data_IF_395301965650
#
_entry.id   IF_395301965650
#
_cell.length_a   1.000
_cell.length_b   1.000
_cell.length_c   1.000
_cell.angle_alpha   90.00
_cell.angle_beta   90.00
_cell.angle_gamma   90.00
#
_symmetry.space_group_name_H-M   'P 1'
#
loop_
_entity.id
_entity.type
_entity.pdbx_description
1 polymer ?
#
# COMPACT_ATOMS: atom_id res chain seq x y z
N UNK A 1 -15.58 -12.60 24.54
CA UNK A 1 -15.40 -11.20 24.00
C UNK A 1 -15.97 -10.54 24.85
N UNK A 2 -15.17 -8.89 25.03
CA UNK A 2 -16.22 -8.76 25.77
C UNK A 2 -17.12 -7.23 25.66
N UNK A 3 -17.41 -7.63 24.43
CA UNK A 3 -18.37 -6.29 23.51
C UNK A 3 -19.37 -7.01 22.50
N UNK A 4 -20.02 -8.60 22.41
CA UNK A 4 -20.96 -9.28 22.19
C UNK A 4 -20.75 -9.42 20.92
N UNK A 5 -19.94 -8.79 20.05
CA UNK A 5 -20.36 -8.55 18.34
C UNK A 5 -19.79 -9.70 17.55
N UNK A 6 -19.40 -10.65 17.39
CA UNK A 6 -19.18 -12.09 17.30
C UNK A 6 -18.94 -11.82 15.59
N UNK A 7 -19.67 -11.06 14.77
CA UNK A 7 -19.74 -10.81 13.25
C UNK A 7 -18.47 -10.29 13.08
N UNK A 8 -17.36 -9.45 13.10
CA UNK A 8 -16.08 -9.24 13.76
C UNK A 8 -15.15 -9.95 13.14
N UNK A 9 -15.31 -10.97 14.24
CA UNK A 9 -14.31 -12.32 13.98
C UNK A 9 -13.85 -12.96 12.99
N UNK A 10 -14.66 -12.99 12.24
CA UNK A 10 -14.64 -13.34 10.92
C UNK A 10 -13.72 -12.49 9.74
N UNK A 11 -14.06 -11.59 10.20
CA UNK A 11 -13.30 -10.15 9.47
C UNK A 11 -11.76 -10.29 9.79
N UNK A 12 -11.45 -10.58 11.31
CA UNK A 12 -10.34 -10.08 11.66
C UNK A 12 -8.92 -11.71 11.46
N UNK A 13 -9.98 -12.41 11.60
CA UNK A 13 -9.27 -13.90 11.17
C UNK A 13 -9.20 -13.50 9.35
N UNK A 14 -9.19 -12.92 8.94
CA UNK A 14 -9.19 -12.54 7.33
C UNK A 14 -9.84 -14.02 6.27
N UNK A 15 -11.42 -14.33 7.01
CA UNK A 15 -11.86 -14.97 6.27
C UNK A 15 -13.47 -14.65 5.71
N UNK A 16 -13.71 -13.35 6.23
CA UNK A 16 -14.62 -12.23 5.12
C UNK A 16 -13.61 -12.22 3.69
N UNK A 17 -14.50 -12.27 2.77
CA UNK A 17 -14.51 -11.57 1.47
C UNK A 17 -12.99 -12.53 0.62
N UNK A 18 -12.89 -13.66 0.82
CA UNK A 18 -11.87 -14.59 0.22
C UNK A 18 -12.69 -15.64 -0.25
N UNK A 19 -11.83 -15.92 -1.68
CA UNK A 19 -12.38 -16.80 -2.95
C UNK A 19 -12.28 -18.19 -2.17
N UNK A 20 -11.82 -18.00 -0.69
CA UNK A 20 -11.40 -19.53 -0.40
C UNK A 20 -12.66 -20.31 0.08
N UNK A 21 -12.83 -21.85 -0.62
CA UNK A 21 -13.61 -22.72 -0.36
C UNK A 21 -13.64 -22.74 1.49
N UNK A 22 -14.92 -22.11 2.17
CA UNK A 22 -14.90 -22.78 3.62
C UNK A 22 -15.78 -23.66 3.83
N UNK A 23 -16.11 -24.81 2.98
CA UNK A 23 -16.91 -25.91 2.98
C UNK A 23 -16.62 -26.88 4.70
N UNK A 24 -16.33 -26.35 5.99
CA UNK A 24 -16.00 -27.21 6.76
C UNK A 24 -15.54 -28.60 6.64
N UNK A 25 -14.83 -28.92 5.27
CA UNK A 25 -14.44 -30.37 5.06
C UNK A 25 -13.87 -31.14 6.16
N UNK A 26 -13.76 -32.20 6.45
CA UNK A 26 -12.85 -32.63 7.50
C UNK A 26 -11.30 -33.30 6.80
N UNK A 27 -10.63 -33.08 6.96
CA UNK A 27 -9.30 -34.39 6.22
C UNK A 27 -8.73 -35.17 6.81
N UNK A 28 -8.52 -36.00 6.29
CA UNK A 28 -7.55 -37.17 6.67
C UNK A 28 -6.55 -37.97 5.47
N UNK A 29 -5.62 -38.77 6.20
CA UNK A 29 -5.08 -39.90 5.79
C UNK A 29 -5.34 -41.32 5.94
N UNK A 30 -5.12 -42.07 5.23
CA UNK A 30 -5.78 -43.57 4.87
C UNK A 30 -4.54 -44.70 5.93
N UNK A 31 -3.67 -43.73 5.55
CA UNK A 31 -2.01 -44.58 6.13
C UNK A 31 -2.05 -43.91 7.61
N UNK A 32 -2.73 -42.60 7.97
CA UNK A 32 -2.36 -41.95 9.19
C UNK A 32 -3.42 -43.20 10.00
N UNK A 33 -4.75 -43.37 9.81
CA UNK A 33 -5.80 -43.99 10.73
C UNK A 33 -5.39 -45.55 10.97
N UNK A 34 -4.77 -45.95 9.42
CA UNK A 34 -4.31 -47.18 9.91
C UNK A 34 -3.28 -47.82 11.18
N UNK A 35 -2.47 -46.29 11.38
CA UNK A 35 -0.85 -46.35 12.07
C UNK A 35 -1.79 -45.89 13.62
N UNK A 36 -2.60 -45.28 13.63
CA UNK A 36 -3.17 -44.62 15.18
C UNK A 36 -3.92 -45.98 15.02
N UNK A 37 -4.81 -46.97 14.63
CA UNK A 37 -5.55 -47.89 15.31
C UNK A 37 -4.61 -48.82 15.85
N UNK A 38 -3.45 -48.83 14.71
CA UNK A 38 -2.79 -49.97 15.69
C UNK A 38 -2.07 -49.50 16.54
N UNK A 39 -1.61 -48.34 16.47
CA UNK A 39 -0.85 -47.98 17.96
C UNK A 39 -2.10 -47.36 19.01
N UNK A 40 -2.65 -47.25 19.15
CA UNK A 40 -3.50 -46.21 20.04
C UNK A 40 -4.91 -47.46 20.09
N UNK A 41 -5.43 -48.04 18.98
CA UNK A 41 -7.05 -48.83 19.02
C UNK A 41 -7.53 -47.91 18.27
N UNK A 42 -7.74 -46.71 18.35
CA UNK A 42 -8.74 -45.66 17.84
C UNK A 42 -7.71 -44.86 16.74
N UNK A 43 -8.12 -44.14 15.60
CA UNK A 43 -8.06 -43.08 14.49
C UNK A 43 -8.37 -41.53 15.45
N UNK A 44 -7.84 -40.62 15.23
CA UNK A 44 -8.29 -39.42 15.43
C UNK A 44 -7.81 -38.58 14.62
N UNK A 45 -9.00 -37.31 14.58
CA UNK A 45 -8.32 -35.88 13.46
C UNK A 45 -6.65 -35.46 13.60
N UNK A 46 -6.38 -35.85 12.56
CA UNK A 46 -5.10 -34.47 12.94
C UNK A 46 -4.95 -33.06 13.19
N UNK A 47 -4.46 -32.37 13.88
CA UNK A 47 -4.90 -30.28 13.55
C UNK A 47 -4.34 -30.57 12.55
N UNK A 48 -3.00 -31.06 12.29
CA UNK A 48 -2.10 -30.45 11.05
C UNK A 48 -2.62 -30.72 9.69
N UNK A 49 -3.40 -31.83 9.41
CA UNK A 49 -4.75 -32.24 8.33
C UNK A 49 -5.40 -31.11 8.35
N UNK A 50 -5.88 -30.79 8.95
CA UNK A 50 -7.36 -29.83 8.92
C UNK A 50 -6.44 -28.17 8.64
N UNK A 51 -5.38 -28.15 8.33
CA UNK A 51 -5.02 -26.59 8.58
C UNK A 51 -5.54 -26.09 6.57
N UNK A 52 -5.63 -24.99 6.27
CA UNK A 52 -6.32 -24.58 5.21
C UNK A 52 -4.83 -24.65 4.21
N UNK A 53 -5.32 -25.26 2.77
CA UNK A 53 -3.86 -25.24 1.74
C UNK A 53 -3.22 -26.65 1.57
N UNK A 54 -3.19 -26.97 3.15
CA UNK A 54 -2.75 -28.40 3.13
C UNK A 54 -3.64 -29.42 2.84
N UNK A 55 -2.98 -30.27 1.51
CA UNK A 55 -3.78 -31.14 0.24
C UNK A 55 -3.12 -32.62 0.57
N UNK A 56 -2.23 -32.72 1.33
CA UNK A 56 -0.68 -34.04 1.28
C UNK A 56 -0.82 -34.29 2.69
N UNK A 57 -0.93 -35.42 2.81
CA UNK A 57 -0.03 -35.77 4.14
C UNK A 57 1.85 -35.83 4.17
N UNK A 58 2.50 -35.55 4.79
CA UNK A 58 3.88 -34.95 4.65
C UNK A 58 4.06 -36.48 5.49
N UNK A 59 3.91 -37.18 6.38
CA UNK A 59 4.12 -38.54 6.89
C UNK A 59 4.38 -39.40 5.75
N UNK A 60 3.49 -39.60 4.70
CA UNK A 60 3.22 -40.53 3.83
C UNK A 60 3.70 -40.61 2.27
N UNK A 61 3.50 -38.90 2.14
CA UNK A 61 3.64 -38.45 0.67
C UNK A 61 2.15 -38.66 -0.23
N UNK A 62 0.80 -38.71 0.38
CA UNK A 62 -0.16 -39.09 -0.53
C UNK A 62 -0.92 -37.62 -0.21
N UNK A 63 -2.32 -37.70 -1.17
CA UNK A 63 -2.97 -36.57 -1.12
C UNK A 63 -3.97 -37.34 0.08
N UNK A 64 -4.67 -35.82 0.80
CA UNK A 64 -5.46 -36.31 2.20
C UNK A 64 -6.86 -36.40 1.19
N UNK A 65 -7.81 -37.04 1.79
CA UNK A 65 -9.06 -37.73 1.56
C UNK A 65 -9.98 -36.18 2.15
N UNK A 66 -11.01 -35.37 1.92
CA UNK A 66 -11.43 -34.70 2.52
C UNK A 66 -12.99 -36.09 2.57
N UNK A 67 -13.89 -35.31 3.88
CA UNK A 67 -15.19 -35.52 4.22
C UNK A 67 -16.41 -34.48 3.95
N UNK A 68 -17.07 -34.74 3.02
CA UNK A 68 -17.92 -33.85 2.53
C UNK A 68 -18.83 -33.61 4.07
N UNK A 69 -19.07 -32.20 4.52
CA UNK A 69 -19.60 -31.29 5.59
C UNK A 69 -21.10 -31.53 4.95
N UNK A 70 -21.91 -32.19 4.19
CA UNK A 70 -23.01 -32.15 3.56
C UNK A 70 -24.18 -32.24 4.54
N UNK A 71 -23.92 -32.91 5.76
CA UNK A 71 -25.28 -33.21 6.83
C UNK A 71 -24.89 -33.32 8.00
N UNK A 72 -23.43 -31.87 8.71
CA UNK A 72 -23.70 -31.90 9.75
C UNK A 72 -24.81 -30.70 10.01
N UNK A 73 -25.87 -30.97 11.00
CA UNK A 73 -26.87 -30.37 11.13
C UNK A 73 -26.53 -29.63 12.63
N UNK A 74 -25.29 -29.90 13.67
CA UNK A 74 -24.94 -29.42 14.88
C UNK A 74 -23.95 -28.90 14.53
N UNK A 75 -23.41 -27.50 14.83
CA UNK A 75 -21.91 -26.96 15.13
C UNK A 75 -21.05 -27.87 16.02
N UNK A 76 -21.63 -28.33 17.00
CA UNK A 76 -21.10 -29.46 18.12
C UNK A 76 -20.95 -30.59 18.20
N UNK A 77 -21.67 -30.79 16.97
CA UNK A 77 -21.71 -32.40 16.94
C UNK A 77 -20.09 -32.94 16.78
N UNK A 78 -19.98 -34.42 17.50
CA UNK A 78 -18.77 -35.26 17.27
C UNK A 78 -18.62 -35.68 16.33
N UNK A 79 -17.73 -35.68 15.32
CA UNK A 79 -17.44 -36.62 13.91
C UNK A 79 -16.30 -37.57 14.65
N UNK A 80 -16.54 -38.81 14.32
CA UNK A 80 -15.93 -40.08 14.61
C UNK A 80 -15.04 -40.23 13.56
N UNK A 81 -13.97 -40.48 13.36
CA UNK A 81 -13.37 -40.98 12.12
C UNK A 81 -13.08 -42.16 11.70
N UNK A 82 -13.64 -42.95 13.00
CA UNK A 82 -13.54 -44.47 12.95
C UNK A 82 -14.88 -45.15 12.41
N UNK A 83 -16.06 -44.54 12.27
CA UNK A 83 -17.07 -45.07 11.85
C UNK A 83 -17.64 -44.07 10.43
N UNK A 84 -16.71 -43.83 9.92
CA UNK A 84 -17.60 -42.36 8.79
C UNK A 84 -17.58 -43.76 7.60
N UNK A 85 -18.92 -43.43 6.68
CA UNK A 85 -18.76 -44.05 5.60
C UNK A 85 -18.14 -43.31 4.27
N UNK A 86 -17.07 -44.10 3.90
CA UNK A 86 -16.15 -43.67 2.96
C UNK A 86 -17.20 -43.04 1.68
N UNK A 87 -17.61 -42.04 1.36
CA UNK A 87 -17.70 -41.54 -0.11
C UNK A 87 -16.55 -40.32 0.14
N UNK A 88 -15.34 -40.94 0.09
CA UNK A 88 -14.57 -40.22 -0.09
C UNK A 88 -14.28 -39.67 -1.30
N UNK A 89 -13.78 -38.24 -1.32
CA UNK A 89 -13.15 -37.81 -2.55
C UNK A 89 -11.71 -37.10 -2.29
N UNK A 90 -11.03 -37.68 -3.23
CA UNK A 90 -9.65 -37.53 -3.46
C UNK A 90 -9.48 -35.92 -3.38
N UNK A 91 -8.62 -35.36 -2.95
CA UNK A 91 -8.36 -33.62 -3.09
C UNK A 91 -7.79 -33.27 -4.10
N UNK A 92 -6.31 -34.39 -4.12
CA UNK A 92 -5.34 -34.23 -5.60
C UNK A 92 -5.56 -35.63 -5.89
N UNK A 93 -5.99 -35.78 -7.23
CA UNK A 93 -6.28 -36.44 -8.13
C UNK A 93 -4.31 -36.77 -8.61
N UNK A 94 -4.20 -36.51 -8.78
CA UNK A 94 -2.45 -36.05 -9.55
C UNK A 94 -1.39 -35.20 -8.64
N UNK A 95 -0.93 -35.94 -7.94
CA UNK A 95 0.48 -35.28 -7.07
C UNK A 95 1.67 -35.66 -7.81
N UNK A 96 2.49 -34.46 -8.49
CA UNK A 96 3.79 -34.46 -9.22
C UNK A 96 4.96 -33.55 -7.90
N UNK A 97 6.03 -33.73 -8.17
CA UNK A 97 7.24 -33.83 -7.04
C UNK A 97 7.25 -32.34 -6.84
N UNK A 98 6.88 -31.42 -7.54
CA UNK A 98 6.79 -29.99 -7.10
C UNK A 98 5.62 -29.64 -6.09
N UNK A 99 4.20 -29.90 -6.63
CA UNK A 99 3.63 -29.85 -5.87
C UNK A 99 3.80 -30.69 -4.23
N UNK A 100 4.06 -31.64 -3.74
CA UNK A 100 4.83 -32.28 -2.81
C UNK A 100 5.69 -31.44 -2.00
N UNK A 101 6.74 -31.11 -2.74
CA UNK A 101 7.74 -30.47 -1.96
C UNK A 101 7.09 -28.86 -1.88
N UNK A 102 6.26 -28.07 -2.07
CA UNK A 102 5.44 -27.02 -2.36
C UNK A 102 4.71 -26.89 -0.46
N UNK A 103 3.86 -27.92 -0.49
CA UNK A 103 3.15 -28.44 0.27
C UNK A 103 4.24 -29.16 1.60
N UNK A 104 5.16 -29.64 1.00
CA UNK A 104 6.07 -30.12 2.69
C UNK A 104 6.73 -28.83 3.31
N UNK A 105 7.07 -27.62 2.42
CA UNK A 105 7.27 -26.59 2.94
C UNK A 105 6.34 -25.61 3.78
N UNK A 106 5.09 -25.38 3.07
CA UNK A 106 3.63 -25.14 3.66
C UNK A 106 3.24 -25.82 5.20
N UNK A 107 3.45 -27.56 5.24
CA UNK A 107 3.43 -28.32 6.21
C UNK A 107 4.12 -28.04 7.47
N UNK A 108 5.42 -27.50 7.32
CA UNK A 108 6.21 -27.21 8.44
C UNK A 108 6.21 -26.17 8.75
N UNK A 109 6.16 -25.32 7.99
CA UNK A 109 5.69 -23.57 8.29
C UNK A 109 4.47 -23.59 9.52
N UNK A 110 3.65 -24.05 8.93
CA UNK A 110 2.45 -23.91 9.75
C UNK A 110 2.23 -25.21 11.07
N UNK A 111 3.14 -26.55 10.75
CA UNK A 111 3.49 -26.85 12.05
C UNK A 111 3.97 -26.24 13.27
N UNK A 112 5.29 -25.15 12.95
CA UNK A 112 5.98 -24.56 13.76
C UNK A 112 4.86 -23.37 14.53
N UNK A 113 3.89 -22.94 13.75
CA UNK A 113 2.78 -21.91 14.07
C UNK A 113 1.72 -22.53 15.01
N UNK A 114 1.78 -24.02 15.03
CA UNK A 114 0.77 -24.62 15.68
C UNK A 114 1.16 -24.89 17.02
N UNK A 115 2.71 -25.29 17.28
CA UNK A 115 3.05 -25.90 18.10
C UNK A 115 4.16 -25.09 19.48
N UNK A 116 3.61 -23.24 18.86
CA UNK A 116 3.87 -22.85 19.95
C UNK A 116 3.47 -21.17 20.62
N UNK A 117 3.00 -20.43 21.48
CA UNK A 117 2.82 -19.19 21.22
C UNK A 117 3.30 -17.84 21.13
N UNK A 118 3.37 -17.25 20.62
CA UNK A 118 4.12 -16.02 19.67
C UNK A 118 3.62 -14.72 20.71
N UNK A 119 4.51 -13.46 20.64
CA UNK A 119 3.73 -12.28 20.80
C UNK A 119 3.17 -11.67 19.79
N UNK A 120 2.20 -11.26 20.16
CA UNK A 120 1.40 -10.64 19.14
C UNK A 120 1.70 -9.57 18.26
N UNK A 121 1.85 -9.94 16.73
CA UNK A 121 2.99 -8.42 16.25
C UNK A 121 1.36 -7.93 15.56
N UNK A 122 1.48 -6.50 15.05
CA UNK A 122 0.60 -5.69 14.18
C UNK A 122 0.70 -6.18 13.06
N UNK A 123 -0.41 -5.59 12.31
CA UNK A 123 -0.07 -6.34 11.40
C UNK A 123 0.77 -5.36 10.25
N UNK A 124 1.14 -4.13 10.31
CA UNK A 124 1.96 -3.53 9.76
C UNK A 124 3.25 -3.98 9.83
N UNK A 125 4.22 -4.60 11.14
CA UNK A 125 4.86 -5.37 11.17
C UNK A 125 5.29 -6.64 9.84
N UNK A 126 4.40 -7.62 9.56
CA UNK A 126 4.28 -8.49 8.59
C UNK A 126 4.61 -7.72 7.25
N UNK A 127 3.45 -6.77 6.61
CA UNK A 127 3.87 -5.70 5.72
C UNK A 127 5.15 -5.18 5.45
N UNK A 128 5.55 -5.02 6.51
CA UNK A 128 7.07 -4.31 6.54
C UNK A 128 8.16 -5.31 6.61
N UNK A 129 8.26 -6.57 6.96
CA UNK A 129 9.43 -7.33 6.58
C UNK A 129 8.80 -8.17 5.15
N UNK A 130 7.77 -8.02 5.31
CA UNK A 130 7.26 -8.19 3.46
C UNK A 130 7.79 -7.25 2.03
N UNK A 131 7.56 -6.09 2.42
CA UNK A 131 8.16 -4.94 1.43
C UNK A 131 9.72 -4.98 1.72
N UNK A 132 10.64 -5.28 2.74
CA UNK A 132 11.90 -5.05 2.93
C UNK A 132 12.49 -6.24 2.22
N UNK A 133 11.85 -8.08 2.42
CA UNK A 133 12.27 -8.75 1.40
C UNK A 133 11.85 -8.56 -0.47
N UNK A 134 10.92 -7.45 -0.77
CA UNK A 134 10.63 -7.12 -1.95
C UNK A 134 11.33 -6.52 -2.67
N UNK A 135 12.56 -5.44 -1.69
CA UNK A 135 13.45 -4.26 -1.69
C UNK A 135 14.92 -5.18 -2.05
N UNK A 136 15.15 -5.94 -1.45
CA UNK A 136 15.89 -7.03 -1.60
C UNK A 136 15.94 -7.99 -2.81
N UNK A 137 14.80 -8.31 -3.50
CA UNK A 137 14.74 -9.10 -4.04
C UNK A 137 14.49 -7.89 -5.80
N UNK A 138 14.72 -6.86 -5.25
CA UNK A 138 14.70 -5.75 -6.71
C UNK A 138 13.16 -5.61 -7.28
N UNK A 139 12.15 -6.09 -6.52
CA UNK A 139 10.28 -6.03 -6.79
C UNK A 139 9.84 -4.60 -6.20
N UNK A 140 10.28 -3.85 -5.02
CA UNK A 140 10.30 -2.74 -4.83
C UNK A 140 11.15 -1.90 -4.65
N UNK A 141 11.33 -0.85 -4.62
CA UNK A 141 12.28 0.34 -4.67
C UNK A 141 12.60 0.71 -3.61
N UNK A 142 13.56 1.43 -3.22
CA UNK A 142 13.93 1.98 -1.71
C UNK A 142 13.22 2.60 -1.10
N UNK A 143 11.74 3.34 -1.60
CA UNK A 143 10.56 4.10 -1.42
C UNK A 143 9.65 3.20 -1.04
N UNK A 144 9.86 2.12 -0.85
CA UNK A 144 8.64 1.01 -1.06
C UNK A 144 6.98 0.70 -2.09
N UNK A 145 7.84 1.24 -2.92
CA UNK A 145 6.97 1.11 -4.23
C UNK A 145 7.48 -0.27 -4.46
N UNK A 146 6.05 -0.99 -4.62
CA UNK A 146 6.38 -2.43 -5.28
C UNK A 146 5.72 -2.33 -6.68
N UNK A 147 6.62 -3.08 -7.71
CA UNK A 147 6.13 -3.29 -8.61
C UNK A 147 5.38 -3.97 -9.05
N UNK A 148 3.82 -4.47 -9.12
CA UNK A 148 2.76 -5.14 -8.99
C UNK A 148 3.15 -6.63 -10.31
N UNK A 149 3.32 -5.42 -11.55
CA UNK A 149 3.65 -6.74 -12.20
C UNK A 149 4.64 -7.46 -12.42
N UNK A 150 5.92 -7.51 -12.21
CA UNK A 150 7.01 -7.90 -11.71
C UNK A 150 6.30 -9.18 -10.47
N UNK A 151 6.09 -8.69 -9.06
CA UNK A 151 5.21 -9.56 -8.45
C UNK A 151 4.59 -10.47 -8.72
N UNK A 152 3.65 -10.61 -9.76
CA UNK A 152 3.05 -11.61 -9.69
C UNK A 152 3.12 -12.22 -10.89
N UNK A 153 4.12 -11.95 -12.14
CA UNK A 153 4.84 -12.55 -13.02
C UNK A 153 5.37 -13.76 -11.89
N UNK A 154 6.94 -13.35 -10.99
CA UNK A 154 7.25 -14.04 -10.29
C UNK A 154 6.54 -15.04 -9.16
N UNK A 155 5.70 -14.44 -8.43
CA UNK A 155 4.49 -15.19 -7.48
C UNK A 155 3.93 -16.17 -8.45
N UNK A 156 3.62 -16.34 -9.19
CA UNK A 156 2.79 -17.20 -10.77
C UNK A 156 4.00 -18.02 -11.12
N UNK A 157 5.36 -17.53 -11.18
CA UNK A 157 6.09 -18.75 -11.74
C UNK A 157 7.19 -19.18 -10.68
N UNK A 158 7.08 -19.31 -9.40
CA UNK A 158 7.35 -19.78 -8.22
C UNK A 158 6.45 -20.84 -7.53
N UNK A 159 5.20 -20.60 -7.75
CA UNK A 159 3.94 -21.84 -7.51
C UNK A 159 3.35 -22.72 -8.33
N UNK A 160 3.35 -21.95 -10.19
CA UNK A 160 2.86 -22.72 -11.33
C UNK A 160 1.03 -22.20 -11.07
N UNK A 161 0.84 -21.89 -12.04
CA UNK A 161 -0.80 -21.98 -12.38
C UNK A 161 -1.66 -22.57 -11.76
N UNK A 162 -1.50 -24.01 -11.64
CA UNK A 162 -1.85 -25.75 -11.12
C UNK A 162 -2.19 -25.48 -9.49
N UNK A 163 -1.50 -25.28 -9.16
CA UNK A 163 -0.74 -25.32 -7.51
C UNK A 163 -1.46 -24.38 -6.76
N UNK A 164 -1.95 -22.87 -7.62
CA UNK A 164 -2.02 -21.80 -7.06
C UNK A 164 -3.94 -22.14 -6.89
N UNK A 165 -4.28 -23.10 -7.80
CA UNK A 165 -5.81 -22.81 -8.51
C UNK A 165 -6.05 -23.87 -7.57
N UNK A 166 -5.15 -25.18 -7.54
CA UNK A 166 -5.79 -25.66 -6.02
C UNK A 166 -5.77 -25.42 -4.90
N UNK A 167 -4.99 -24.54 -4.46
CA UNK A 167 -5.72 -23.75 -2.90
C UNK A 167 -6.33 -22.69 -3.00
N UNK A 168 -6.74 -22.60 -4.68
CA UNK A 168 -8.34 -21.03 -4.65
C UNK A 168 -7.20 -20.04 -3.71
N UNK A 169 -5.77 -19.54 -4.40
CA UNK A 169 -5.18 -18.92 -4.12
C UNK A 169 -4.22 -17.81 -5.48
N UNK A 170 -5.49 -18.43 -6.72
CA UNK A 170 -5.30 -17.91 -7.54
C UNK A 170 -4.98 -16.06 -7.93
N UNK A 171 -3.63 -15.62 -8.89
CA UNK A 171 -3.77 -14.36 -9.50
C UNK A 171 -2.75 -14.12 -10.81
N UNK A 172 -3.20 -12.86 -11.08
CA UNK A 172 -3.21 -12.58 -12.46
C UNK A 172 -2.40 -11.80 -12.64
N UNK A 173 -1.22 -11.47 -13.56
CA UNK A 173 -0.56 -10.43 -13.89
C UNK A 173 -1.67 -9.03 -14.38
N UNK A 174 -1.06 -7.83 -13.65
CA UNK A 174 -2.38 -6.13 -13.62
C UNK A 174 -3.66 -6.57 -12.99
N UNK A 175 -3.70 -7.25 -11.96
CA UNK A 175 -5.22 -7.56 -11.11
C UNK A 175 -4.39 -6.75 -10.25
N UNK A 176 -4.96 -5.95 -10.08
CA UNK A 176 -4.84 -4.51 -8.87
C UNK A 176 -5.21 -4.32 -7.60
N UNK A 177 -6.43 -5.75 -7.68
CA UNK A 177 -7.26 -6.41 -6.83
C UNK A 177 -7.43 -7.70 -6.19
N UNK A 178 -6.11 -8.20 -6.23
CA UNK A 178 -5.56 -9.46 -6.16
C UNK A 178 -5.62 -9.29 -4.63
N UNK A 179 -5.25 -10.69 -4.01
CA UNK A 179 -5.10 -10.34 -2.35
C UNK A 179 -3.57 -10.25 -2.21
N UNK A 180 -2.81 -10.94 -3.32
CA UNK A 180 -1.54 -10.73 -3.52
C UNK A 180 -0.63 -9.13 -3.82
N UNK A 181 -2.00 -8.25 -4.38
CA UNK A 181 -1.70 -6.62 -4.71
C UNK A 181 -1.82 -6.48 -3.37
N UNK A 182 -2.48 -6.56 -2.54
CA UNK A 182 -3.75 -5.76 -1.50
C UNK A 182 -2.14 -6.60 -0.08
N UNK A 183 -1.74 -7.56 0.26
CA UNK A 183 -1.04 -7.68 1.07
C UNK A 183 0.30 -6.86 0.94
N UNK A 184 0.60 -6.28 -0.08
CA UNK A 184 2.01 -5.78 0.06
C UNK A 184 1.81 -4.33 -0.34
N UNK A 185 0.57 -4.25 -0.23
CA UNK A 185 0.23 -2.37 0.12
C UNK A 185 -0.20 -2.20 1.79
N UNK A 186 -1.01 -1.40 1.96
CA UNK A 186 -1.15 -0.94 3.23
C UNK A 186 -2.52 -1.36 3.62
N UNK A 187 -2.20 -2.27 4.89
CA UNK A 187 -2.84 -3.11 5.64
C UNK A 187 -4.14 -2.82 5.79
N UNK A 188 -5.25 -2.62 4.97
CA UNK A 188 -6.56 -2.29 5.48
C UNK A 188 -7.35 -3.10 5.58
N UNK A 189 -6.86 -4.13 5.69
CA UNK A 189 -8.28 -5.55 6.21
C UNK A 189 -7.09 -6.59 6.65
N UNK A 190 -7.54 -7.74 7.99
CA UNK A 190 -6.88 -8.72 7.81
C UNK A 190 -7.14 -9.60 6.92
N UNK A 191 -5.71 -10.65 6.56
CA UNK A 191 -5.74 -11.57 5.15
C UNK A 191 -5.52 -12.84 5.79
N UNK A 192 -5.84 -13.61 5.35
CA UNK A 192 -5.75 -14.79 5.34
C UNK A 192 -4.64 -15.60 5.94
N UNK A 193 -4.44 -16.52 6.64
CA UNK A 193 -3.06 -17.25 7.34
C UNK A 193 -2.54 -17.39 6.40
N UNK A 194 -2.90 -18.26 5.33
CA UNK A 194 -2.71 -19.14 3.95
C UNK A 194 -1.97 -18.09 3.09
N UNK A 195 -2.68 -17.29 2.77
CA UNK A 195 -1.80 -15.95 2.47
C UNK A 195 -0.47 -15.80 2.77
N UNK A 196 -0.31 -15.65 4.24
CA UNK A 196 0.65 -15.51 4.45
C UNK A 196 2.06 -16.13 4.95
N UNK A 197 1.20 -17.20 4.65
CA UNK A 197 2.40 -18.76 5.01
C UNK A 197 3.00 -18.54 3.08
N UNK A 198 2.22 -18.29 2.48
CA UNK A 198 2.32 -18.63 0.72
C UNK A 198 3.59 -17.37 0.40
N UNK A 199 3.28 -16.02 1.35
CA UNK A 199 4.14 -14.87 0.57
C UNK A 199 5.34 -14.99 1.49
N UNK A 200 5.63 -15.67 2.82
CA UNK A 200 6.77 -16.18 3.57
C UNK A 200 8.00 -16.39 2.54
N UNK A 201 7.00 -17.79 2.17
CA UNK A 201 7.62 -18.90 1.27
C UNK A 201 8.29 -18.34 -0.28
N UNK A 202 7.37 -17.65 -0.66
CA UNK A 202 8.14 -17.07 -1.95
C UNK A 202 8.63 -15.82 -1.99
N UNK A 203 8.98 -15.09 -0.82
CA UNK A 203 10.14 -14.41 -0.56
C UNK A 203 11.38 -14.86 0.14
N UNK A 204 11.58 -16.02 0.86
CA UNK A 204 12.52 -16.99 1.48
C UNK A 204 12.48 -16.64 2.95
N UNK A 205 11.54 -15.99 3.90
CA UNK A 205 11.69 -15.60 4.88
C UNK A 205 11.27 -17.41 5.67
N UNK A 206 12.68 -16.71 6.76
CA UNK A 206 12.48 -17.77 7.55
C UNK A 206 11.44 -17.89 8.41
N UNK A 207 10.76 -18.25 8.44
CA UNK A 207 9.40 -18.15 9.79
C UNK A 207 9.86 -17.70 11.45
N UNK A 208 10.88 -18.91 11.84
CA UNK A 208 10.92 -19.18 12.83
C UNK A 208 11.90 -17.17 13.69
N UNK A 209 12.83 -16.78 12.23
CA UNK A 209 13.10 -15.51 12.65
C UNK A 209 12.17 -14.80 12.63
N UNK A 210 10.96 -14.80 11.90
CA UNK A 210 9.59 -13.78 11.79
C UNK A 210 9.57 -13.69 13.06
N UNK A 211 8.81 -14.85 13.36
CA UNK A 211 8.20 -14.87 14.45
C UNK A 211 9.01 -14.50 16.57
N UNK A 212 9.77 -14.74 15.55
CA UNK A 212 10.83 -14.72 17.47
C UNK A 212 11.61 -13.50 17.29
N UNK A 213 11.38 -12.53 16.40
CA UNK A 213 12.07 -11.14 16.33
C UNK A 213 11.73 -10.36 16.92
N UNK A 214 11.83 -9.52 17.85
CA UNK A 214 11.10 -8.54 18.72
C UNK A 214 10.58 -7.40 18.07
N UNK A 215 11.08 -6.83 17.08
CA UNK A 215 10.54 -5.32 16.24
C UNK A 215 11.79 -5.87 15.06
N UNK A 216 11.05 -5.42 13.91
CA UNK A 216 11.75 -5.10 12.59
C UNK A 216 12.73 -3.71 12.42
N UNK A 217 14.11 -4.01 12.79
CA UNK A 217 14.79 -2.50 12.90
C UNK A 217 15.65 -2.46 11.43
N UNK A 218 15.20 -2.82 10.76
CA UNK A 218 15.36 -2.60 9.22
C UNK A 218 17.42 -2.92 9.06
N UNK A 219 17.41 -3.59 9.99
CA UNK A 219 18.87 -4.37 9.71
C UNK A 219 19.53 -4.61 8.63
N UNK A 220 18.69 -5.50 7.91
CA UNK A 220 19.09 -5.84 6.66
C UNK A 220 19.56 -5.62 5.87
N UNK A 221 18.80 -4.26 5.26
CA UNK A 221 19.46 -3.36 4.52
C UNK A 221 20.75 -2.65 4.49
N UNK A 222 21.20 -2.92 5.61
CA UNK A 222 22.75 -3.08 6.28
C UNK A 222 23.26 -4.11 5.76
N UNK A 223 22.82 -5.27 5.41
CA UNK A 223 23.75 -6.38 4.98
C UNK A 223 23.64 -7.27 3.92
N UNK A 224 22.74 -6.28 3.06
CA UNK A 224 22.86 -7.30 1.48
C UNK A 224 24.10 -6.70 1.06
N UNK A 225 25.09 -7.01 1.08
CA UNK A 225 25.98 -7.00 -0.05
C UNK A 225 25.88 -7.74 -1.59
N UNK A 226 25.91 -6.57 -2.37
CA UNK A 226 25.14 -7.26 -3.77
C UNK A 226 26.59 -7.76 -4.64
N UNK A 227 25.90 -9.16 -5.35
CA UNK A 227 26.68 -9.53 -6.35
C UNK A 227 27.69 -8.83 -7.02
N UNK A 228 28.90 -8.71 -6.80
CA UNK A 228 30.11 -7.87 -7.79
C UNK A 228 29.77 -8.03 -9.16
N UNK A 229 29.13 -8.99 -9.70
CA UNK A 229 29.09 -8.98 -11.11
C UNK A 229 27.57 -8.78 -11.73
N UNK A 230 26.79 -8.29 -10.78
CA UNK A 230 25.88 -7.53 -11.24
C UNK A 230 26.17 -6.08 -11.31
N UNK A 231 27.40 -5.62 -10.27
CA UNK A 231 27.62 -4.36 -10.39
C UNK A 231 28.62 -3.89 -11.66
N UNK A 232 29.32 -5.16 -11.58
CA UNK A 232 30.65 -4.93 -13.03
C UNK A 232 29.46 -4.82 -14.69
N UNK A 233 27.93 -5.79 -14.60
CA UNK A 233 27.69 -6.04 -15.69
C UNK A 233 26.97 -4.09 -15.85
N UNK A 234 26.63 -3.36 -15.05
CA UNK A 234 25.83 -1.76 -15.07
C UNK A 234 27.06 -1.39 -15.19
N UNK A 235 27.95 -1.41 -14.66
CA UNK A 235 29.46 -0.45 -15.12
C UNK A 235 29.97 -0.45 -16.42
N UNK A 236 29.94 -2.02 -17.26
CA UNK A 236 29.86 -2.06 -18.67
C UNK A 236 28.81 -1.54 -19.74
N UNK A 237 27.71 -1.64 -19.54
CA UNK A 237 26.65 -0.74 -19.81
C UNK A 237 26.79 0.59 -19.61
N UNK A 238 26.68 0.75 -18.79
CA UNK A 238 26.94 2.34 -18.72
C UNK A 238 28.20 3.04 -19.93
N UNK A 239 29.04 2.43 -19.46
CA UNK A 239 30.38 2.59 -20.43
C UNK A 239 29.83 2.66 -22.00
N UNK A 240 29.04 1.38 -22.47
CA UNK A 240 28.55 1.09 -23.65
C UNK A 240 27.66 2.74 -24.04
N UNK A 241 26.65 3.25 -23.30
CA UNK A 241 26.39 4.09 -23.60
C UNK A 241 26.86 5.54 -23.39
N UNK A 242 28.21 5.71 -22.99
CA UNK A 242 28.94 6.96 -23.24
C UNK A 242 29.67 7.12 -24.53
N UNK A 243 30.19 5.27 -24.62
CA UNK A 243 31.23 5.21 -26.06
C UNK A 243 30.38 5.81 -26.83
N UNK A 244 28.96 5.03 -27.10
CA UNK A 244 27.93 5.59 -28.02
C UNK A 244 27.18 7.05 -28.16
N UNK A 245 27.30 7.45 -27.30
CA UNK A 245 27.23 9.15 -27.05
C UNK A 245 28.07 10.13 -26.49
N UNK A 246 29.31 10.10 -27.18
CA UNK A 246 30.75 11.13 -26.23
C UNK A 246 30.08 12.53 -26.20
N UNK A 247 29.29 12.94 -26.71
CA UNK A 247 28.62 14.72 -26.50
C UNK A 247 27.40 14.82 -25.65
N UNK A 248 26.95 13.55 -24.92
CA UNK A 248 25.92 13.82 -24.31
C UNK A 248 25.91 14.22 -22.70
N UNK A 249 25.52 14.60 -22.26
CA UNK A 249 25.38 14.89 -20.75
C UNK A 249 24.84 13.70 -19.74
N UNK A 250 25.43 13.76 -18.74
CA UNK A 250 25.11 12.69 -17.63
C UNK A 250 23.45 12.40 -17.56
N UNK A 251 22.56 13.71 -17.80
CA UNK A 251 21.13 14.05 -17.94
C UNK A 251 20.54 13.06 -19.01
N UNK A 252 21.26 13.45 -20.75
CA UNK A 252 20.88 12.48 -21.69
C UNK A 252 20.98 10.98 -21.85
N UNK A 253 22.36 10.82 -21.44
CA UNK A 253 22.59 9.41 -20.68
C UNK A 253 21.90 8.96 -19.80
N UNK A 254 21.63 9.52 -18.76
CA UNK A 254 20.47 8.90 -17.86
C UNK A 254 19.11 8.35 -18.21
N UNK A 255 18.21 9.79 -19.26
CA UNK A 255 17.00 9.04 -19.59
C UNK A 255 17.55 7.81 -21.03
N UNK A 256 18.42 7.71 -21.23
CA UNK A 256 18.49 6.45 -22.44
C UNK A 256 18.44 4.90 -21.56
N UNK A 257 18.90 4.85 -20.07
CA UNK A 257 18.55 4.20 -19.49
C UNK A 257 18.52 4.13 -17.61
N UNK A 258 17.35 4.76 -16.99
CA UNK A 258 17.59 5.32 -16.12
C UNK A 258 17.79 4.56 -14.92
N UNK A 259 17.42 2.71 -15.48
CA UNK A 259 17.36 1.74 -14.18
C UNK A 259 18.99 1.23 -14.10
N UNK A 260 19.92 1.83 -15.08
CA UNK A 260 21.50 1.31 -14.91
C UNK A 260 21.62 2.65 -13.92
N UNK A 261 22.34 3.61 -14.80
CA UNK A 261 22.02 4.87 -14.12
C UNK A 261 21.83 4.74 -12.02
N UNK A 262 20.02 4.67 -11.81
CA UNK A 262 19.85 4.84 -10.57
C UNK A 262 20.61 3.12 -9.60
N UNK A 263 20.98 2.40 -10.54
CA UNK A 263 21.67 1.17 -9.73
C UNK A 263 22.76 1.69 -9.20
N UNK A 264 23.59 1.97 -10.34
CA UNK A 264 25.48 2.35 -9.98
C UNK A 264 25.11 3.69 -8.93
N UNK A 265 24.22 4.51 -8.67
CA UNK A 265 24.10 5.66 -7.90
C UNK A 265 23.80 5.02 -6.62
N UNK A 266 23.50 3.64 -6.86
CA UNK A 266 22.48 3.44 -5.18
C UNK A 266 24.14 2.86 -4.86
N UNK A 267 24.76 1.79 -5.56
CA UNK A 267 25.60 1.06 -4.94
C UNK A 267 26.94 1.03 -5.36
N UNK A 268 27.56 1.88 -5.93
CA UNK A 268 28.74 2.64 -6.61
C UNK A 268 28.59 3.62 -6.84
N UNK A 269 28.12 4.69 -6.44
CA UNK A 269 28.26 6.60 -6.72
C UNK A 269 29.60 6.92 -7.20
N UNK A 270 31.04 6.44 -6.39
CA UNK A 270 31.93 7.01 -6.65
C UNK A 270 32.86 6.90 -7.99
N UNK A 271 32.41 5.24 -8.36
CA UNK A 271 32.72 4.56 -9.66
C UNK A 271 32.05 5.59 -11.07
N UNK A 272 30.70 5.50 -10.72
CA UNK A 272 30.03 6.34 -11.50
C UNK A 272 30.17 8.07 -11.80
N UNK A 273 30.44 8.47 -10.63
CA UNK A 273 31.00 9.81 -10.93
C UNK A 273 31.95 10.19 -11.26
N UNK A 274 33.03 9.12 -11.24
CA UNK A 274 34.40 9.14 -12.12
C UNK A 274 34.26 9.22 -13.36
N UNK A 275 33.51 8.07 -13.77
CA UNK A 275 32.68 7.43 -15.24
C UNK A 275 31.87 8.00 -15.78
N UNK A 276 31.56 9.50 -15.50
CA UNK A 276 30.26 10.21 -16.34
C UNK A 276 30.63 11.28 -16.95
N UNK A 277 30.36 11.95 -17.97
CA UNK A 277 30.34 13.15 -18.13
C UNK A 277 30.52 14.55 -17.69
N UNK A 278 32.08 15.17 -17.17
CA UNK A 278 31.63 16.31 -16.54
C UNK A 278 30.62 17.69 -16.95
N UNK A 279 30.19 17.84 -15.85
CA UNK A 279 29.47 18.77 -15.88
C UNK A 279 29.92 20.22 -16.46
N UNK A 280 29.74 21.28 -17.19
CA UNK A 280 30.27 22.26 -17.87
C UNK A 280 29.13 23.21 -16.89
N UNK A 281 29.62 24.09 -16.00
CA UNK A 281 28.85 24.98 -15.06
C UNK A 281 28.32 25.97 -16.07
N UNK A 282 26.73 25.85 -15.79
CA UNK A 282 25.82 26.85 -16.64
C UNK A 282 26.74 28.69 -15.62
N UNK A 283 26.14 29.69 -16.61
CA UNK A 283 26.59 30.86 -15.69
C UNK A 283 25.20 31.06 -14.98
N UNK A 284 25.44 32.10 -14.10
CA UNK A 284 24.77 32.30 -12.90
C UNK A 284 23.50 32.93 -13.81
N UNK A 285 22.44 32.91 -12.77
CA UNK A 285 20.98 33.62 -12.88
C UNK A 285 21.29 35.05 -12.78
N UNK A 286 20.93 35.82 -14.01
CA UNK A 286 20.83 37.18 -14.52
C UNK A 286 20.06 37.83 -12.82
N UNK A 287 20.26 38.70 -12.05
CA UNK A 287 19.97 39.36 -11.52
C UNK A 287 18.24 39.90 -11.19
N UNK A 288 17.81 40.04 -10.62
CA UNK A 288 15.90 40.43 -10.49
C UNK A 288 15.82 41.87 -10.41
N UNK A 289 15.65 42.68 -11.13
CA UNK A 289 15.25 44.40 -10.53
C UNK A 289 14.12 44.14 -9.70
N UNK A 290 13.97 43.73 -8.31
CA UNK A 290 12.67 43.88 -7.64
C UNK A 290 12.19 44.81 -7.45
N UNK A 291 12.17 46.25 -7.50
CA UNK A 291 11.52 47.49 -7.66
C UNK A 291 10.44 47.52 -8.64
N UNK A 292 10.97 47.42 -9.97
CA UNK A 292 10.32 47.45 -11.08
C UNK A 292 9.46 46.10 -11.45
N UNK A 293 9.62 44.90 -10.80
CA UNK A 293 8.89 43.89 -10.05
C UNK A 293 7.91 44.50 -9.39
N UNK A 294 8.20 45.00 -8.34
CA UNK A 294 7.09 45.11 -7.13
C UNK A 294 6.03 45.71 -8.02
N UNK A 295 6.63 47.07 -8.74
CA UNK A 295 5.53 48.36 -9.74
C UNK A 295 4.66 47.18 -10.50
N UNK A 296 5.07 46.15 -11.24
CA UNK A 296 4.13 45.37 -12.02
C UNK A 296 3.24 44.64 -11.40
N UNK A 297 3.89 43.80 -10.23
CA UNK A 297 2.50 43.21 -9.35
C UNK A 297 1.63 44.44 -9.07
N UNK A 298 2.16 45.28 -8.19
CA UNK A 298 0.96 46.18 -7.64
C UNK A 298 0.04 46.83 -8.37
N UNK A 299 0.62 46.94 -10.13
CA UNK A 299 -1.05 47.67 -11.12
C UNK A 299 -1.46 46.00 -11.31
N UNK A 300 -0.77 45.07 -11.32
CA UNK A 300 -1.54 43.82 -12.02
C UNK A 300 -2.41 42.93 -10.39
N UNK A 301 -2.09 43.48 -9.35
CA UNK A 301 -3.26 43.42 -7.82
C UNK A 301 -4.32 44.97 -7.98
N UNK A 302 -3.70 46.12 -8.42
CA UNK A 302 -5.19 46.67 -9.19
C UNK A 302 -6.08 46.23 -9.68
N UNK A 303 -5.57 45.97 -11.23
CA UNK A 303 -6.35 45.79 -12.00
C UNK A 303 -7.72 43.88 -11.43
N UNK A 304 -7.35 43.79 -10.57
CA UNK A 304 -8.22 42.55 -10.10
C UNK A 304 -8.80 43.20 -9.04
N UNK A 305 -8.90 43.77 -8.29
CA UNK A 305 -9.62 44.25 -7.51
C UNK A 305 -11.20 45.04 -7.68
N UNK A 306 -11.68 45.75 -8.67
CA UNK A 306 -12.83 45.79 -8.76
C UNK A 306 -13.69 44.91 -9.14
N UNK A 307 -13.43 43.10 -9.86
CA UNK A 307 -13.72 42.50 -9.76
C UNK A 307 -14.17 41.24 -8.64
N UNK A 308 -13.11 41.47 -7.20
CA UNK A 308 -12.64 40.59 -6.20
C UNK A 308 -13.48 41.56 -5.34
N UNK A 309 -13.86 42.72 -5.55
CA UNK A 309 -14.99 43.66 -4.86
C UNK A 309 -16.16 43.94 -4.98
N UNK A 310 -16.79 43.33 -6.66
CA UNK A 310 -18.00 43.56 -6.85
C UNK A 310 -18.70 42.74 -5.57
N UNK A 311 -20.52 43.59 -5.03
CA UNK A 311 -21.53 43.39 -4.75
C UNK A 311 -22.24 42.80 -5.38
N UNK A 312 -22.46 42.77 -6.05
CA UNK A 312 -23.02 42.32 -7.62
C UNK A 312 -23.05 40.77 -7.28
N UNK A 313 -21.70 40.16 -7.21
CA UNK A 313 -21.26 39.00 -7.66
C UNK A 313 -21.01 38.33 -5.79
N UNK A 314 -21.06 37.16 -6.11
CA UNK A 314 -21.31 36.10 -4.32
C UNK A 314 -20.45 36.10 -3.90
N UNK A 315 -19.78 36.40 -2.95
CA UNK A 315 -18.35 37.05 -2.02
C UNK A 315 -17.56 35.43 -2.05
N UNK A 316 -16.56 36.14 -2.85
CA UNK A 316 -15.81 34.65 -2.72
C UNK A 316 -14.54 35.45 -1.44
N UNK A 317 -13.72 34.34 -0.53
CA UNK A 317 -12.88 34.62 0.22
C UNK A 317 -11.33 35.25 -0.56
N UNK A 318 -11.07 36.43 -0.18
CA UNK A 318 -9.88 36.84 -0.84
C UNK A 318 -8.46 36.37 0.34
N UNK A 319 -7.59 35.79 -0.28
CA UNK A 319 -6.55 35.18 0.03
C UNK A 319 -5.73 35.29 -0.72
N UNK A 320 -4.35 35.64 -0.50
CA UNK A 320 -2.96 35.30 -0.77
C UNK A 320 -2.89 34.62 -2.20
N UNK A 321 -3.39 33.40 -2.00
CA UNK A 321 -3.64 32.15 -3.17
C UNK A 321 -4.38 32.65 -4.04
N UNK A 322 -5.35 32.99 -4.13
CA UNK A 322 -6.83 33.32 -5.07
C UNK A 322 -5.67 34.95 -5.55
N UNK A 323 -5.39 35.70 -5.01
CA UNK A 323 -4.58 37.09 -5.66
C UNK A 323 -3.58 36.32 -6.18
N UNK A 324 -2.85 35.62 -6.10
CA UNK A 324 -1.44 34.67 -6.58
C UNK A 324 -1.75 34.17 -8.20
N UNK A 325 -2.44 33.62 -8.01
CA UNK A 325 -3.64 32.66 -9.33
C UNK A 325 -4.01 33.59 -10.18
N UNK A 326 -5.05 34.40 -9.66
CA UNK A 326 -5.50 35.73 -10.62
C UNK A 326 -4.52 36.63 -11.50
N UNK A 327 -3.37 36.80 -10.48
CA UNK A 327 -2.13 37.76 -11.47
C UNK A 327 -0.88 36.70 -11.91
N UNK A 328 -1.10 35.20 -11.98
CA UNK A 328 0.12 34.45 -12.44
C UNK A 328 1.25 34.21 -11.60
N UNK A 329 1.38 35.02 -10.37
CA UNK A 329 2.44 34.70 -10.01
C UNK A 329 2.76 34.18 -8.57
N UNK A 330 1.59 33.03 -8.51
CA UNK A 330 1.63 32.03 -7.23
C UNK A 330 3.05 31.79 -6.74
N UNK A 331 3.82 31.88 -7.34
CA UNK A 331 5.10 31.33 -6.25
C UNK A 331 5.87 32.87 -5.60
N UNK A 332 5.89 33.63 -6.56
CA UNK A 332 6.27 34.65 -5.96
C UNK A 332 5.69 35.61 -4.69
N UNK A 333 4.18 35.23 -4.60
CA UNK A 333 3.28 36.07 -3.56
C UNK A 333 3.57 34.75 -2.86
N UNK A 334 3.70 33.12 -2.94
CA UNK A 334 4.09 32.58 -1.88
C UNK A 334 5.30 32.38 -0.97
N UNK A 335 6.13 32.74 -1.98
CA UNK A 335 7.99 32.89 -1.18
C UNK A 335 8.68 33.80 -1.54
N UNK A 336 8.12 34.63 -1.91
CA UNK A 336 9.25 35.59 -2.13
C UNK A 336 8.68 37.11 -2.15
N UNK A 337 7.35 37.32 -1.44
CA UNK A 337 6.46 38.49 -0.70
C UNK A 337 7.22 39.55 -0.28
N UNK A 338 8.17 39.24 0.42
CA UNK A 338 9.07 39.97 1.02
C UNK A 338 10.13 41.00 0.52
N UNK A 339 10.14 40.73 -1.06
CA UNK A 339 11.28 41.35 -2.09
C UNK A 339 9.85 42.07 -2.82
N UNK A 340 9.11 42.22 -2.57
CA UNK A 340 7.80 43.21 -3.37
C UNK A 340 7.30 44.45 -2.16
N UNK A 341 7.53 45.20 -1.51
CA UNK A 341 7.29 45.78 -0.41
C UNK A 341 5.57 46.11 -0.58
N UNK A 342 5.45 47.38 -1.88
CA UNK A 342 4.71 47.89 -2.06
C UNK A 342 3.15 46.84 -2.29
N UNK A 343 3.42 46.19 -3.26
CA UNK A 343 2.58 44.55 -3.13
C UNK A 343 2.20 44.60 -2.87
N UNK A 344 2.67 43.64 -1.35
CA UNK A 344 2.88 43.10 -0.10
C UNK A 344 2.07 43.83 1.07
N UNK A 345 1.78 45.17 1.07
CA UNK A 345 1.04 46.08 1.49
C UNK A 345 -0.18 46.29 0.87
N UNK A 346 -0.53 46.07 0.06
CA UNK A 346 -1.62 46.00 -0.77
C UNK A 346 -2.35 44.79 -0.55
N UNK A 347 -1.74 43.94 -0.70
CA UNK A 347 -2.31 42.29 -0.74
C UNK A 347 -2.61 42.10 0.91
N UNK A 348 -1.99 42.33 1.78
CA UNK A 348 -1.90 42.43 3.46
C UNK A 348 -3.35 43.43 3.45
N UNK A 349 -3.61 43.94 3.03
CA UNK A 349 -5.11 45.15 3.21
C UNK A 349 -5.97 44.33 2.70
N UNK A 350 -6.37 43.58 1.56
CA UNK A 350 -7.64 43.09 1.10
C UNK A 350 -7.50 41.51 1.32
N UNK A 351 -6.63 40.90 1.81
CA UNK A 351 -6.69 39.53 2.37
C UNK A 351 -7.39 39.38 3.72
N UNK A 352 -8.38 38.14 3.43
CA UNK A 352 -9.54 38.59 4.88
C UNK A 352 -9.64 37.35 5.65
N UNK A 353 -9.57 37.68 6.76
CA UNK A 353 -9.79 36.42 7.70
C UNK A 353 -10.63 35.70 7.26
N UNK A 354 -11.26 34.46 8.30
CA UNK A 354 -12.39 33.75 8.06
C UNK A 354 -13.18 34.68 8.54
N UNK A 355 -13.46 35.23 9.51
CA UNK A 355 -14.43 35.86 10.33
C UNK A 355 -14.76 36.96 9.12
N UNK A 356 -14.09 37.66 8.75
CA UNK A 356 -14.30 38.84 7.76
C UNK A 356 -15.29 38.82 6.50
N UNK A 357 -14.53 37.50 5.95
CA UNK A 357 -15.12 36.83 4.86
C UNK A 357 -16.54 36.03 5.54
N UNK A 358 -17.04 35.51 6.56
CA UNK A 358 -18.38 35.20 6.90
C UNK A 358 -19.29 36.28 7.22
N UNK A 359 -18.49 38.13 7.69
CA UNK A 359 -19.48 38.98 7.77
C UNK A 359 -19.58 39.33 6.57
N UNK A 360 -18.90 39.55 5.80
CA UNK A 360 -18.94 40.15 4.02
C UNK A 360 -20.01 39.36 3.84
N UNK A 361 -19.63 38.08 3.85
CA UNK A 361 -20.80 37.00 3.07
C UNK A 361 -22.68 37.23 3.40
N UNK A 362 -21.92 36.83 4.78
CA UNK A 362 -24.02 37.61 5.87
C UNK A 362 -24.37 38.65 5.35
N UNK A 363 -23.70 39.95 4.93
CA UNK A 363 -24.25 41.44 4.31
C UNK A 363 -24.85 41.05 3.40
N UNK A 364 -24.13 40.34 2.29
CA UNK A 364 -24.26 40.14 0.55
C UNK A 364 -25.52 39.23 0.58
N UNK A 365 -25.83 38.43 1.68
CA UNK A 365 -27.05 37.42 1.58
C UNK A 365 -28.41 38.03 1.87
N UNK A 366 -28.09 39.03 3.39
CA UNK A 366 -28.84 40.13 3.72
C UNK A 366 -29.92 40.80 2.49
N UNK A 367 -28.44 41.60 1.92
CA UNK A 367 -29.11 42.11 0.87
C UNK A 367 -29.65 41.63 -0.56
N UNK A 368 -29.39 40.69 -1.12
CA UNK A 368 -29.32 40.02 -2.28
C UNK A 368 -30.19 38.68 -2.23
N UNK A 369 -30.62 38.01 -1.26
CA UNK A 369 -30.83 37.03 -1.66
C UNK A 369 -32.36 37.16 -0.49
N UNK A 370 -32.87 37.84 -0.62
CA UNK A 370 -34.19 38.09 0.31
C UNK A 370 -35.43 39.24 -0.31
N UNK A 371 -35.49 38.78 -1.66
CA UNK A 371 -36.36 39.97 -1.83
C UNK A 371 -38.02 39.54 -1.85
N UNK A 372 -38.55 40.71 -1.23
CA UNK A 372 -39.91 40.19 -0.52
C UNK A 372 -39.90 39.64 0.71
N UNK A 373 -39.13 38.57 1.13
CA UNK A 373 -39.06 37.33 2.33
C UNK A 373 -38.39 37.84 3.13
N UNK A 374 -38.92 38.17 4.58
CA UNK A 374 -38.34 38.16 5.83
C UNK A 374 -36.93 37.24 5.92
N UNK A 375 -35.83 38.05 6.68
CA UNK A 375 -34.90 37.36 6.50
C UNK A 375 -34.32 36.98 8.18
N UNK A 376 -34.77 36.04 8.41
CA UNK A 376 -34.76 34.96 9.87
C UNK A 376 -33.40 34.82 9.78
N UNK A 377 -32.67 34.90 11.19
CA UNK A 377 -31.38 34.39 11.45
C UNK A 377 -31.06 33.12 10.88
N UNK A 378 -31.99 32.37 11.08
CA UNK A 378 -31.60 30.96 10.48
C UNK A 378 -32.04 30.59 9.08
N UNK A 379 -32.45 31.65 8.85
CA UNK A 379 -32.41 31.76 7.12
C UNK A 379 -31.21 31.88 6.45
N UNK A 380 -30.30 33.03 6.99
CA UNK A 380 -29.05 34.13 6.49
C UNK A 380 -28.34 33.04 6.88
N UNK A 381 -28.26 32.38 7.97
CA UNK A 381 -27.26 31.41 8.19
C UNK A 381 -26.98 29.65 7.69
N UNK A 382 -28.11 29.61 7.24
CA UNK A 382 -28.65 28.81 6.10
C UNK A 382 -28.00 29.25 4.38
N UNK A 383 -28.41 30.31 3.78
CA UNK A 383 -28.41 30.68 3.07
C UNK A 383 -26.72 31.17 3.07
N UNK A 384 -25.99 31.58 3.63
CA UNK A 384 -24.56 32.04 3.86
C UNK A 384 -23.59 30.70 4.41
N UNK A 385 -24.05 29.82 4.62
CA UNK A 385 -23.28 28.29 4.55
C UNK A 385 -22.70 28.73 5.66
N UNK A 386 -22.84 28.87 7.24
CA UNK A 386 -22.10 29.43 8.26
C UNK A 386 -22.85 28.11 9.72
N UNK A 387 -21.94 27.48 9.62
CA UNK A 387 -22.59 26.00 10.43
C UNK A 387 -22.73 26.00 11.70
N UNK A 388 -21.28 27.33 12.29
CA UNK A 388 -21.75 27.79 13.92
C UNK A 388 -21.11 29.20 14.17
N UNK A 389 -21.91 30.26 14.24
CA UNK A 389 -21.46 31.32 14.93
C UNK A 389 -21.03 31.55 16.26
N UNK A 390 -20.09 31.43 16.99
CA UNK A 390 -19.84 32.34 18.64
C UNK A 390 -20.80 33.64 18.59
N UNK A 391 -21.61 33.81 19.65
CA UNK A 391 -22.59 34.05 19.91
C UNK A 391 -23.17 35.98 19.95
N UNK A 392 -22.07 36.22 19.66
CA UNK A 392 -21.20 37.60 19.69
C UNK A 392 -21.25 38.93 18.49
N UNK A 393 -21.80 38.50 17.62
CA UNK A 393 -21.33 39.66 16.38
C UNK A 393 -22.67 40.13 15.73
N UNK A 394 -24.13 40.27 16.85
CA UNK A 394 -25.56 40.43 16.34
C UNK A 394 -26.36 41.50 16.93
N UNK A 395 -25.48 42.64 17.45
CA UNK A 395 -25.96 43.83 18.38
C UNK A 395 -25.46 45.35 17.90
N UNK A 396 -25.49 45.54 16.56
CA UNK A 396 -25.41 46.47 15.88
C UNK A 396 -25.62 46.71 14.80
#
# INVERSE_FOLDING_TARGET
MKSGDGSRIFSTLGLSNNNMNNKNNLKYCKECIREDKEKYGEAYWHREQQISGILICDKHNTSLFEVLNEDIKNRQEFININHFNYKDKEIVVELDEEIIKKQISLINNSRYLLNDFYVHKNKEFFRDYYINKLVMLGIADGKHKVNQDILHKRFIQFYGHKYLQLLGCDVSVGDNNSWLTKITRKHRTFFHTLYHLLIIDFLGIDIKELFNSREFDGSFIRKAKKDINEINLKREKWLTFIKENPDSTTTEIRSLNRGVYDFLYRYDKEWLRENSPKRKRKQGKKDIDWEKRDEEVLKKVKDILPELLDENIKPIRITKGLIGRKIGEVTLIQKKLDNIPKSKELINSIVESIEDYQKRRVVWVKNNCFNNEIATESKVKRKAGIKNLKHKMYTS
#
